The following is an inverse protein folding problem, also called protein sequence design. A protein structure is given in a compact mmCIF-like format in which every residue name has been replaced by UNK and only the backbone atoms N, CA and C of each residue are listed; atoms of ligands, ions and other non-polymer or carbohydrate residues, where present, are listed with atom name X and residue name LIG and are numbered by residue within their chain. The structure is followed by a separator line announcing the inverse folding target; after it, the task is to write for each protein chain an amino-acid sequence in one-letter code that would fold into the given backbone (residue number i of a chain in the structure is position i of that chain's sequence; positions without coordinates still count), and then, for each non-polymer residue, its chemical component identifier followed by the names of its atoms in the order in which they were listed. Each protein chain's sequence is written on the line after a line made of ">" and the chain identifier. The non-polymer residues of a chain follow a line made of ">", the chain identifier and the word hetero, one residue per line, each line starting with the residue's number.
data_IF_673706310771
#
_entry.id   IF_673706310771
#
_cell.length_a   1.000
_cell.length_b   1.000
_cell.length_c   1.000
_cell.angle_alpha   90.00
_cell.angle_beta   90.00
_cell.angle_gamma   90.00
#
_symmetry.space_group_name_H-M   'P 1'
#
loop_
_entity.id
_entity.type
_entity.pdbx_description
1 polymer ?
#
# COMPACT_ATOMS: atom_id res chain seq x y z
N UNK A 1 -18.95 -17.19 -7.29
CA UNK A 1 -17.35 -17.40 -8.06
C UNK A 1 -16.70 -18.31 -7.55
N UNK A 2 -16.21 -18.73 -8.89
CA UNK A 2 -14.87 -20.00 -8.27
C UNK A 2 -14.15 -19.59 -7.15
N UNK A 3 -13.58 -20.21 -6.32
CA UNK A 3 -12.61 -19.84 -5.67
C UNK A 3 -11.60 -20.02 -6.06
N UNK A 4 -10.86 -18.52 -5.95
CA UNK A 4 -9.47 -18.49 -6.47
C UNK A 4 -8.51 -19.31 -5.93
N UNK A 5 -7.53 -19.82 -6.48
CA UNK A 5 -6.20 -20.38 -6.20
C UNK A 5 -4.91 -20.39 -6.09
N UNK A 6 -3.80 -21.04 -5.52
CA UNK A 6 -2.86 -20.07 -5.15
C UNK A 6 -1.87 -19.64 -6.56
N UNK A 7 -1.91 -20.55 -7.43
CA UNK A 7 -1.77 -20.51 -8.97
C UNK A 7 -1.99 -19.28 -9.77
N UNK A 8 -3.74 -19.05 -9.29
CA UNK A 8 -4.12 -17.31 -9.83
C UNK A 8 -3.30 -16.35 -9.07
N UNK A 9 -2.84 -15.94 -7.77
CA UNK A 9 -1.93 -14.93 -7.47
C UNK A 9 -0.98 -15.38 -7.89
N UNK A 10 -0.14 -16.56 -8.28
CA UNK A 10 1.06 -16.22 -8.50
C UNK A 10 1.19 -15.51 -10.10
N UNK A 11 0.14 -15.91 -11.02
CA UNK A 11 0.25 -15.91 -11.92
C UNK A 11 -0.08 -14.53 -11.99
N UNK A 12 -1.13 -13.66 -11.56
CA UNK A 12 -1.27 -12.54 -11.43
C UNK A 12 -0.04 -11.36 -10.81
N UNK A 13 0.72 -12.10 -10.12
CA UNK A 13 2.01 -11.57 -10.24
C UNK A 13 2.94 -11.67 -10.59
N UNK A 14 3.34 -12.60 -11.52
CA UNK A 14 4.05 -12.23 -12.69
C UNK A 14 3.43 -11.22 -13.49
N UNK A 15 2.38 -11.51 -13.87
CA UNK A 15 1.54 -10.43 -14.77
C UNK A 15 1.55 -9.00 -14.74
N UNK A 16 1.56 -8.51 -12.62
CA UNK A 16 1.38 -7.07 -13.03
C UNK A 16 3.07 -6.80 -13.06
N UNK A 17 4.06 -7.74 -12.84
CA UNK A 17 5.17 -7.48 -12.63
C UNK A 17 6.06 -7.25 -13.98
N UNK A 18 5.25 -7.71 -15.28
CA UNK A 18 5.39 -7.97 -16.24
C UNK A 18 5.11 -6.73 -16.97
N UNK A 19 3.44 -6.28 -16.54
CA UNK A 19 3.19 -5.25 -17.44
C UNK A 19 4.01 -3.99 -17.29
N UNK A 20 3.80 -4.07 -15.67
CA UNK A 20 4.61 -2.80 -15.52
C UNK A 20 6.18 -2.47 -15.10
N UNK A 21 6.42 -3.66 -15.77
CA UNK A 21 8.19 -3.31 -15.63
C UNK A 21 8.63 -2.83 -14.04
N UNK A 22 8.22 -4.00 -13.40
CA UNK A 22 8.58 -3.67 -11.71
C UNK A 22 9.89 -4.06 -11.36
N UNK A 23 10.66 -2.97 -10.72
CA UNK A 23 12.44 -3.04 -10.55
C UNK A 23 12.52 -4.55 -9.56
N UNK A 24 11.41 -5.15 -9.03
CA UNK A 24 11.19 -6.20 -7.71
C UNK A 24 9.92 -6.61 -7.65
N UNK A 25 10.19 -7.69 -7.51
CA UNK A 25 8.37 -9.09 -7.26
C UNK A 25 7.41 -7.98 -6.21
N UNK A 26 6.35 -8.37 -6.63
CA UNK A 26 5.00 -7.97 -5.63
C UNK A 26 5.46 -9.29 -4.45
N UNK A 27 4.79 -8.69 -3.34
CA UNK A 27 5.18 -8.99 -2.34
C UNK A 27 4.02 -9.84 -1.53
N UNK A 28 3.28 -10.90 -1.99
CA UNK A 28 2.52 -11.96 -0.67
C UNK A 28 2.52 -11.54 0.92
N UNK A 29 1.54 -11.11 1.43
CA UNK A 29 1.74 -11.25 3.09
C UNK A 29 0.71 -12.10 3.27
N UNK A 30 0.75 -12.93 4.46
CA UNK A 30 -0.29 -13.59 5.16
C UNK A 30 0.13 -13.13 6.63
N UNK A 31 -1.36 -12.86 7.21
CA UNK A 31 -0.91 -13.06 8.58
C UNK A 31 -1.20 -14.21 9.76
N UNK A 32 -0.55 -14.56 10.19
CA UNK A 32 -0.64 -16.03 10.73
C UNK A 32 -0.99 -16.19 12.52
N UNK A 33 -1.57 -17.18 12.87
CA UNK A 33 -2.26 -16.83 14.64
C UNK A 33 -1.43 -18.19 15.21
N UNK A 34 -0.93 -19.18 14.50
CA UNK A 34 -0.17 -20.10 14.79
C UNK A 34 0.89 -20.55 14.05
N UNK A 35 1.93 -20.87 14.96
CA UNK A 35 3.21 -21.25 14.04
C UNK A 35 3.36 -22.21 12.88
N UNK A 36 2.78 -23.15 13.18
CA UNK A 36 2.24 -24.54 12.51
C UNK A 36 1.59 -24.34 11.04
N UNK A 37 1.07 -22.87 10.66
CA UNK A 37 0.10 -22.22 9.58
C UNK A 37 1.29 -21.74 9.28
N UNK A 38 2.92 -22.08 9.55
CA UNK A 38 4.24 -21.80 8.83
C UNK A 38 4.74 -23.10 7.63
N UNK A 39 4.69 -22.49 6.70
CA UNK A 39 5.40 -23.30 5.36
C UNK A 39 6.76 -24.13 5.95
N UNK A 40 7.14 -25.27 5.95
CA UNK A 40 8.77 -25.67 6.24
C UNK A 40 9.61 -24.83 5.24
N UNK A 41 9.52 -24.38 3.85
CA UNK A 41 10.18 -23.56 3.37
C UNK A 41 10.12 -22.05 3.58
N UNK A 42 9.59 -21.68 4.53
CA UNK A 42 9.74 -20.32 4.96
C UNK A 42 10.62 -20.47 6.40
N UNK A 43 11.62 -19.28 5.76
CA UNK A 43 12.45 -18.80 6.65
C UNK A 43 12.24 -18.42 8.26
N UNK A 44 12.70 -18.61 9.33
CA UNK A 44 12.03 -17.77 10.74
C UNK A 44 13.53 -16.90 11.18
N UNK A 45 13.67 -16.11 10.99
CA UNK A 45 14.92 -15.55 11.51
C UNK A 45 15.80 -15.63 13.21
N UNK A 46 14.69 -16.06 13.89
CA UNK A 46 14.70 -16.56 15.12
C UNK A 46 15.58 -17.91 15.28
N UNK A 47 15.56 -18.64 14.27
CA UNK A 47 16.11 -19.97 14.27
C UNK A 47 17.52 -20.36 14.20
N UNK A 48 18.29 -19.12 13.32
CA UNK A 48 19.90 -18.34 13.34
C UNK A 48 19.99 -17.56 13.97
N UNK A 49 19.39 -17.28 15.13
CA UNK A 49 19.55 -16.04 16.20
C UNK A 49 19.06 -14.82 15.96
N UNK A 50 19.01 -14.49 14.15
CA UNK A 50 18.84 -13.39 13.64
C UNK A 50 17.64 -12.83 14.17
N UNK A 51 17.49 -11.05 14.01
CA UNK A 51 16.39 -10.05 14.34
C UNK A 51 16.06 -10.06 12.74
N UNK A 52 15.00 -9.41 12.59
CA UNK A 52 14.55 -8.34 11.11
C UNK A 52 13.29 -7.79 11.42
N UNK A 53 13.23 -6.72 11.02
CA UNK A 53 11.58 -5.83 10.87
C UNK A 53 10.83 -6.44 9.90
N UNK A 54 9.28 -6.39 9.88
CA UNK A 54 8.38 -6.79 8.93
C UNK A 54 9.18 -5.68 7.90
N UNK A 55 9.27 -4.66 7.79
CA UNK A 55 10.07 -3.97 6.63
C UNK A 55 11.06 -4.31 5.82
N UNK A 56 11.84 -5.23 6.90
CA UNK A 56 12.94 -6.32 6.34
C UNK A 56 12.68 -7.43 5.07
N UNK A 57 11.90 -8.18 6.18
CA UNK A 57 11.01 -9.18 5.14
C UNK A 57 10.65 -8.80 3.91
N UNK A 58 9.96 -8.04 3.61
CA UNK A 58 9.08 -7.22 2.66
C UNK A 58 10.16 -6.94 1.63
N UNK A 59 11.39 -6.64 1.91
CA UNK A 59 12.11 -5.84 1.31
C UNK A 59 13.18 -7.29 0.76
N UNK A 60 13.24 -8.55 1.66
CA UNK A 60 14.08 -9.32 1.08
C UNK A 60 13.07 -10.34 0.20
N UNK A 61 11.62 -10.47 0.90
CA UNK A 61 10.73 -11.05 -0.42
C UNK A 61 10.82 -10.40 -2.04
N UNK A 62 10.66 -9.34 -2.08
CA UNK A 62 10.51 -8.49 -4.16
C UNK A 62 11.52 -8.53 -4.24
N UNK A 63 13.26 -8.08 -3.29
CA UNK A 63 14.86 -8.16 -3.85
C UNK A 63 15.14 -8.91 -3.82
N UNK A 64 14.79 -10.28 -3.05
CA UNK A 64 16.26 -11.37 -3.15
C UNK A 64 15.31 -12.62 -3.11
N UNK A 65 13.45 -12.48 -3.42
CA UNK A 65 12.61 -13.67 -3.50
C UNK A 65 13.07 -14.39 -1.70
N UNK A 66 13.24 -14.08 -1.21
CA UNK A 66 12.89 -14.97 -0.28
C UNK A 66 11.89 -15.20 0.88
N UNK A 67 11.72 -15.91 1.28
CA UNK A 67 10.36 -15.75 1.94
C UNK A 67 10.48 -16.22 3.37
N UNK A 68 9.99 -15.02 4.33
CA UNK A 68 10.64 -15.34 5.97
C UNK A 68 8.93 -15.08 6.84
N UNK A 69 9.57 -15.48 7.86
CA UNK A 69 8.03 -15.32 8.62
C UNK A 69 8.45 -14.93 10.01
N UNK A 70 7.88 -13.59 10.32
CA UNK A 70 8.19 -12.80 11.61
C UNK A 70 7.07 -13.02 12.63
N UNK A 71 7.56 -12.90 13.75
CA UNK A 71 6.52 -13.10 15.10
C UNK A 71 7.26 -12.12 16.05
N UNK A 72 6.71 -11.48 17.38
CA UNK A 72 7.45 -11.18 18.34
C UNK A 72 8.42 -11.57 18.99
N UNK A 73 9.34 -12.79 18.18
CA UNK A 73 10.06 -13.38 19.14
C UNK A 73 11.64 -12.99 18.24
N UNK A 74 11.68 -12.55 16.96
CA UNK A 74 12.72 -12.01 15.83
C UNK A 74 12.17 -10.80 15.33
N UNK A 75 10.86 -10.00 15.54
CA UNK A 75 11.10 -8.72 15.16
C UNK A 75 11.94 -7.30 16.00
N UNK A 76 12.59 -6.83 15.45
CA UNK A 76 13.63 -5.89 16.23
C UNK A 76 12.34 -4.96 16.68
N UNK A 77 11.85 -4.19 15.85
CA UNK A 77 10.76 -3.50 15.85
C UNK A 77 9.70 -3.00 16.94
N UNK A 78 9.72 -3.49 17.70
CA UNK A 78 9.00 -4.01 18.67
C UNK A 78 7.65 -3.12 18.84
N UNK A 79 7.31 -1.24 18.16
CA UNK A 79 6.56 -0.39 18.28
C UNK A 79 5.38 -1.32 17.28
N UNK A 80 6.14 -2.09 16.47
CA UNK A 80 5.71 -2.63 14.73
C UNK A 80 4.60 -3.68 15.60
N UNK A 81 5.49 -4.86 16.36
CA UNK A 81 5.23 -5.90 17.04
C UNK A 81 3.34 -5.92 17.86
N UNK A 82 3.59 -4.41 18.68
CA UNK A 82 2.07 -3.80 19.64
C UNK A 82 1.53 -3.88 18.40
N UNK A 83 1.86 -2.56 17.65
CA UNK A 83 0.79 -2.12 16.41
C UNK A 83 0.42 -3.10 15.24
N UNK A 84 0.83 -4.47 15.71
CA UNK A 84 -0.29 -5.36 14.83
C UNK A 84 -1.21 -6.32 16.01
N UNK A 85 -0.64 -6.00 16.96
CA UNK A 85 -1.69 -6.79 18.12
C UNK A 85 -0.89 -8.26 18.22
N UNK A 86 0.69 -8.36 18.19
CA UNK A 86 1.21 -9.52 18.70
C UNK A 86 1.24 -9.87 20.26
N UNK A 87 1.48 -9.17 20.78
CA UNK A 87 1.36 -8.77 22.14
C UNK A 87 0.98 -7.84 22.93
N UNK A 88 0.09 -8.18 24.30
CA UNK A 88 -0.69 -7.51 25.25
C UNK A 88 0.57 -6.29 25.91
N UNK A 89 -0.05 -5.22 25.21
CA UNK A 89 1.07 -4.04 26.22
C UNK A 89 -0.06 -2.87 26.01
N UNK A 90 -0.01 -1.83 27.14
CA UNK A 90 -1.00 -1.30 27.70
C UNK A 90 -0.75 0.19 26.65
N UNK A 91 -2.26 0.71 26.55
CA UNK A 91 -1.93 2.59 25.76
C UNK A 91 -1.17 3.25 26.18
N UNK A 92 -1.06 3.16 27.60
CA UNK A 92 -0.18 3.70 28.07
C UNK A 92 1.27 3.48 27.99
N UNK A 93 2.17 1.98 27.80
CA UNK A 93 2.98 1.83 28.01
C UNK A 93 3.55 2.26 26.47
N UNK A 94 2.42 1.86 25.61
CA UNK A 94 2.82 2.17 23.87
C UNK A 94 3.08 3.65 23.32
N UNK A 95 2.28 4.45 24.54
CA UNK A 95 2.43 5.72 24.06
C UNK A 95 3.64 6.43 24.69
N UNK A 96 3.93 5.77 26.02
CA UNK A 96 5.35 5.91 26.67
C UNK A 96 6.65 5.92 25.98
N UNK A 97 6.79 4.42 25.32
CA UNK A 97 7.47 4.04 23.53
C UNK A 97 7.94 4.95 23.05
N UNK A 98 6.79 5.39 22.64
CA UNK A 98 6.68 6.56 21.49
C UNK A 98 7.27 8.32 21.64
N UNK A 99 6.68 8.34 23.34
CA UNK A 99 7.31 9.58 23.77
C UNK A 99 8.86 9.81 23.68
N UNK A 100 9.49 8.14 24.25
CA UNK A 100 10.87 7.76 24.63
C UNK A 100 11.92 7.94 23.10
N UNK A 101 10.83 7.94 22.02
CA UNK A 101 11.60 8.04 21.01
C UNK A 101 11.04 9.42 20.23
N UNK A 102 10.81 10.46 21.00
CA UNK A 102 10.80 11.88 20.14
C UNK A 102 9.89 12.10 19.02
N UNK A 103 9.35 10.52 18.70
CA UNK A 103 8.23 11.14 16.79
C UNK A 103 7.62 12.04 17.23
N UNK A 104 6.81 12.94 17.99
CA UNK A 104 6.18 13.98 18.31
C UNK A 104 6.25 14.49 19.91
N UNK A 105 6.34 15.87 19.64
CA UNK A 105 6.46 17.25 20.33
C UNK A 105 6.40 16.87 21.73
N UNK A 106 5.49 16.53 22.44
CA UNK A 106 5.33 16.39 23.50
C UNK A 106 4.41 14.85 23.80
N UNK A 107 4.52 14.26 24.99
CA UNK A 107 3.42 13.21 25.33
C UNK A 107 1.93 13.39 25.05
N UNK A 108 1.81 14.76 25.03
CA UNK A 108 -0.08 15.52 24.74
C UNK A 108 -0.44 15.04 22.98
N UNK A 109 0.58 15.76 22.37
CA UNK A 109 0.91 15.09 20.86
C UNK A 109 0.87 13.43 20.48
N UNK A 110 1.39 12.49 21.90
CA UNK A 110 1.03 11.40 21.13
C UNK A 110 -0.08 10.75 21.98
N UNK A 111 -0.80 11.29 22.95
CA UNK A 111 -1.68 10.95 22.80
C UNK A 111 -3.31 11.27 22.29
N UNK A 112 -2.83 12.65 21.53
CA UNK A 112 -4.20 12.96 20.51
C UNK A 112 -3.71 11.89 19.15
N UNK A 113 -2.43 11.73 18.70
CA UNK A 113 -1.88 10.81 18.21
C UNK A 113 -2.93 9.62 18.42
N UNK A 114 -2.81 9.06 19.53
CA UNK A 114 -2.95 7.83 19.90
C UNK A 114 -4.55 7.64 19.77
N UNK A 115 -5.45 8.71 20.59
CA UNK A 115 -6.99 8.33 20.47
C UNK A 115 -7.32 8.33 18.66
N UNK A 116 -6.72 9.02 17.56
CA UNK A 116 -7.34 9.05 16.48
C UNK A 116 -6.89 7.86 15.57
N UNK A 117 -5.96 7.05 16.15
CA UNK A 117 -5.35 5.81 15.46
C UNK A 117 -6.26 4.57 16.17
N UNK A 118 -5.91 4.42 17.34
CA UNK A 118 -6.83 3.26 18.65
C UNK A 118 -8.12 3.33 18.62
N UNK A 119 -9.10 4.73 18.29
CA UNK A 119 -10.29 4.74 18.27
C UNK A 119 -10.77 3.51 17.22
N UNK A 120 -10.46 4.19 16.12
CA UNK A 120 -11.38 3.67 14.82
C UNK A 120 -10.88 2.32 14.48
N UNK A 121 -9.88 1.52 14.43
CA UNK A 121 -9.27 0.71 13.60
C UNK A 121 -8.64 -0.48 14.83
N UNK A 122 -8.17 -0.38 16.21
CA UNK A 122 -7.34 -0.58 16.50
C UNK A 122 -7.53 -1.27 18.22
N UNK A 123 -8.76 -1.17 18.22
CA UNK A 123 -9.46 -1.16 19.75
C UNK A 123 -10.04 -3.32 19.04
N UNK A 124 -8.96 -3.73 20.19
CA UNK A 124 -9.12 -5.18 19.78
C UNK A 124 -8.34 -5.78 19.06
N UNK A 125 -7.23 -5.24 18.45
CA UNK A 125 -6.30 -6.00 17.60
C UNK A 125 -5.70 -7.59 18.36
N UNK A 126 -5.74 -7.36 19.45
CA UNK A 126 -5.03 -8.12 20.32
C UNK A 126 -5.63 -9.68 19.71
N UNK A 127 -7.51 -9.52 19.98
CA UNK A 127 -8.46 -10.36 20.09
C UNK A 127 -8.53 -11.17 18.89
N UNK A 128 -8.07 -10.40 17.78
CA UNK A 128 -7.99 -11.07 16.29
C UNK A 128 -6.77 -12.08 16.11
N UNK A 129 -5.90 -11.98 17.51
CA UNK A 129 -5.15 -13.96 17.93
C UNK A 129 -4.22 -14.08 16.92
N UNK A 130 -3.92 -12.62 16.01
CA UNK A 130 -2.71 -12.68 15.28
C UNK A 130 -1.27 -12.65 16.22
N UNK A 131 -0.35 -13.44 15.51
CA UNK A 131 0.93 -13.64 16.25
C UNK A 131 2.06 -13.67 15.54
N UNK A 132 1.98 -13.22 14.24
CA UNK A 132 3.13 -13.37 13.03
C UNK A 132 2.75 -12.82 11.46
N UNK A 133 3.67 -12.87 10.76
CA UNK A 133 3.34 -12.16 9.37
C UNK A 133 4.22 -12.83 8.81
N UNK A 134 3.93 -13.56 7.33
CA UNK A 134 5.05 -14.37 6.45
C UNK A 134 5.01 -13.52 5.06
N UNK A 135 6.08 -13.08 4.24
CA UNK A 135 6.16 -12.47 3.71
C UNK A 135 6.87 -13.18 2.33
N UNK A 136 6.37 -13.22 1.33
CA UNK A 136 6.94 -14.32 0.32
C UNK A 136 6.71 -13.46 -1.17
N UNK A 137 7.77 -13.92 -2.48
CA UNK A 137 7.47 -13.12 -3.40
C UNK A 137 6.43 -13.69 -4.23
N UNK A 138 5.16 -13.09 -4.86
CA UNK A 138 3.94 -13.14 -5.32
C UNK A 138 3.92 -14.42 -6.31
N UNK A 139 4.63 -14.11 -7.37
CA UNK A 139 4.78 -15.54 -8.17
C UNK A 139 5.01 -16.52 -7.96
N UNK A 140 6.26 -16.54 -6.93
CA UNK A 140 6.30 -17.98 -6.36
C UNK A 140 5.93 -18.28 -4.41
N UNK A 141 5.07 -17.27 -4.36
CA UNK A 141 4.54 -17.78 -3.23
C UNK A 141 3.83 -19.12 -3.03
N UNK A 142 3.87 -20.02 -1.61
CA UNK A 142 3.06 -20.82 -1.25
C UNK A 142 2.28 -20.69 -0.50
N UNK A 143 1.71 -19.25 -0.10
CA UNK A 143 0.92 -19.15 0.58
C UNK A 143 -0.35 -18.40 0.30
N UNK A 144 -1.91 -18.20 0.49
CA UNK A 144 -2.60 -17.02 -0.68
C UNK A 144 -2.47 -15.76 0.68
N UNK A 145 -2.04 -14.89 -0.35
CA UNK A 145 -2.20 -13.47 0.52
C UNK A 145 -3.38 -13.32 1.12
N UNK A 146 -3.37 -12.37 2.08
CA UNK A 146 -4.46 -11.52 2.71
C UNK A 146 -4.32 -10.17 1.95
N UNK A 147 -3.24 -9.81 2.41
CA UNK A 147 -2.17 -8.68 1.21
C UNK A 147 -1.54 -8.44 0.46
N UNK A 148 -1.60 -8.34 -1.19
CA UNK A 148 -0.34 -7.94 -1.82
C UNK A 148 0.06 -6.36 -2.10
N UNK A 149 1.50 -6.42 -1.47
CA UNK A 149 2.37 -5.35 -1.57
C UNK A 149 2.96 -5.08 -2.95
N UNK A 150 2.65 -3.75 -3.32
CA UNK A 150 3.66 -3.45 -4.89
C UNK A 150 4.27 -2.17 -4.40
N UNK A 151 5.59 -2.14 -4.81
CA UNK A 151 6.47 -0.93 -4.56
C UNK A 151 7.21 -0.75 -6.50
N UNK A 152 6.96 0.62 -6.68
CA UNK A 152 7.43 0.87 -8.26
C UNK A 152 7.83 2.54 -8.21
N UNK A 153 7.30 2.92 -9.13
CA UNK A 153 7.83 4.44 -9.06
C UNK A 153 6.32 5.29 -9.28
N UNK A 154 6.55 6.48 -9.36
CA UNK A 154 5.05 7.29 -9.13
C UNK A 154 4.35 6.82 -10.36
N UNK A 155 4.87 6.81 -11.73
CA UNK A 155 4.05 6.28 -13.03
C UNK A 155 3.00 5.10 -12.88
N UNK A 156 4.47 3.91 -12.07
CA UNK A 156 3.88 2.82 -11.96
C UNK A 156 2.23 2.64 -11.10
N UNK A 157 2.86 3.69 -10.12
CA UNK A 157 1.73 3.17 -9.07
C UNK A 157 0.59 4.58 -9.36
N UNK A 158 0.96 5.11 -10.47
CA UNK A 158 -0.47 5.89 -11.04
C UNK A 158 -1.16 5.00 -11.45
N UNK A 159 -0.85 3.96 -12.45
CA UNK A 159 -1.65 3.22 -13.22
C UNK A 159 -2.39 2.20 -12.50
N UNK A 160 -1.88 2.28 -11.02
CA UNK A 160 -2.52 0.82 -10.14
C UNK A 160 -3.89 1.64 -10.11
N UNK A 161 -3.44 2.85 -9.30
CA UNK A 161 -4.68 3.59 -8.92
C UNK A 161 -5.59 4.19 -9.68
N UNK A 162 -5.50 4.56 -11.35
CA UNK A 162 -5.89 4.43 -12.26
C UNK A 162 -7.09 3.02 -12.28
N UNK A 163 -6.59 2.16 -12.45
CA UNK A 163 -7.12 0.62 -12.47
C UNK A 163 -8.07 0.61 -11.08
N UNK A 164 -7.67 0.81 -10.22
CA UNK A 164 -8.52 0.41 -8.48
C UNK A 164 -9.83 1.39 -9.04
N UNK A 165 -9.85 2.81 -9.38
CA UNK A 165 -10.79 3.60 -9.49
C UNK A 165 -11.20 3.85 -11.03
N UNK A 166 -11.40 2.87 -12.14
CA UNK A 166 -11.54 2.64 -13.52
C UNK A 166 -13.14 2.91 -12.79
N UNK A 167 -13.91 2.28 -12.32
CA UNK A 167 -15.23 2.02 -12.43
C UNK A 167 -16.20 2.74 -11.43
N UNK A 168 -14.86 3.31 -10.63
CA UNK A 168 -15.06 3.91 -9.17
C UNK A 168 -15.89 3.40 -8.20
N UNK A 169 -16.06 1.92 -7.87
CA UNK A 169 -16.11 1.40 -6.95
C UNK A 169 -15.28 1.65 -5.99
N UNK A 170 -16.68 1.68 -4.40
CA UNK A 170 -15.41 2.45 -3.06
C UNK A 170 -14.84 1.33 -2.90
N UNK A 171 -15.41 0.23 -2.49
CA UNK A 171 -14.48 -1.27 -2.13
C UNK A 171 -13.12 -1.13 -3.21
N UNK A 172 -12.57 -0.72 -3.98
CA UNK A 172 -11.56 -0.56 -4.42
C UNK A 172 -10.99 1.01 -4.08
N UNK A 173 -11.44 1.61 -3.78
CA UNK A 173 -11.27 3.49 -3.67
C UNK A 173 -9.90 3.64 -2.54
N UNK A 174 -9.00 4.74 -3.52
CA UNK A 174 -7.82 4.78 -2.64
C UNK A 174 -7.92 5.59 -1.73
N UNK A 175 -7.65 5.38 -0.40
CA UNK A 175 -7.60 6.64 0.66
C UNK A 175 -6.47 6.32 1.82
N UNK A 176 -5.61 7.32 1.57
CA UNK A 176 -4.35 6.98 2.29
C UNK A 176 -4.30 8.72 3.25
N UNK A 177 -3.94 8.44 4.84
CA UNK A 177 -3.43 9.55 5.44
C UNK A 177 -1.87 8.67 6.04
N UNK A 178 -0.97 10.17 6.06
CA UNK A 178 0.64 9.87 6.37
C UNK A 178 1.18 10.55 7.47
N UNK A 179 2.06 9.71 8.23
CA UNK A 179 2.57 9.75 9.29
C UNK A 179 4.12 9.83 8.96
N UNK A 180 4.47 8.98 8.43
CA UNK A 180 5.95 9.40 8.03
C UNK A 180 6.75 8.20 8.09
N UNK A 181 6.20 7.22 9.13
CA UNK A 181 6.25 6.37 9.87
C UNK A 181 5.49 5.10 10.03
N UNK A 182 6.45 3.48 10.03
CA UNK A 182 4.70 2.61 9.96
C UNK A 182 4.41 2.36 8.62
N UNK A 183 4.90 2.91 7.54
CA UNK A 183 4.45 2.74 6.10
C UNK A 183 4.07 1.38 5.47
N UNK A 184 5.59 1.02 5.61
CA UNK A 184 5.33 -0.36 4.59
C UNK A 184 4.63 -1.42 5.57
N UNK A 185 5.24 -1.48 6.84
CA UNK A 185 4.15 -2.76 8.00
C UNK A 185 3.18 -2.84 8.41
N UNK A 186 2.77 -1.16 8.55
CA UNK A 186 1.63 -1.11 9.19
C UNK A 186 0.45 -0.54 8.31
N UNK A 187 0.75 0.36 7.48
CA UNK A 187 -0.05 1.01 6.42
C UNK A 187 -0.04 0.05 4.68
N UNK A 188 1.01 -0.46 4.53
CA UNK A 188 1.00 -0.84 3.01
C UNK A 188 1.24 -3.21 3.49
N UNK A 189 1.42 -3.14 4.90
CA UNK A 189 0.68 -4.90 5.03
C UNK A 189 -0.43 -5.11 5.71
N UNK A 190 -0.58 -4.48 6.77
CA UNK A 190 -1.88 -4.93 7.87
C UNK A 190 -3.24 -3.94 7.28
N UNK A 191 -2.81 -2.25 7.67
CA UNK A 191 -4.04 -2.04 7.00
C UNK A 191 -4.41 -2.37 5.91
N UNK A 192 -4.63 -2.95 4.76
CA UNK A 192 -5.11 -3.30 3.73
C UNK A 192 -5.80 -4.84 4.12
N UNK A 193 -5.44 -5.79 5.20
CA UNK A 193 -5.27 -6.70 5.54
C UNK A 193 -6.75 -6.32 6.69
N UNK A 194 -6.56 -5.58 7.49
CA UNK A 194 -7.42 -4.99 8.48
C UNK A 194 -9.03 -4.19 7.42
N UNK A 195 -8.61 -3.14 7.04
CA UNK A 195 -9.94 -2.29 6.69
C UNK A 195 -10.26 -2.62 4.99
N UNK A 196 -9.63 -4.06 4.75
CA UNK A 196 -10.08 -4.66 3.17
C UNK A 196 -10.37 -3.17 1.71
N UNK A 197 -9.30 -2.50 2.57
CA UNK A 197 -8.71 -0.73 1.52
C UNK A 197 -7.89 -1.06 1.05
N UNK A 198 -7.05 -0.22 -0.18
CA UNK A 198 -6.11 -0.26 -0.54
C UNK A 198 -5.33 0.75 0.31
N UNK A 199 -4.00 1.10 0.47
CA UNK A 199 -3.19 2.06 0.73
C UNK A 199 -2.00 2.35 0.06
N UNK A 200 -1.50 3.49 -0.29
CA UNK A 200 -0.44 4.31 -0.15
C UNK A 200 0.37 4.62 0.86
N UNK A 201 1.50 3.56 0.01
CA UNK A 201 2.65 3.97 0.92
C UNK A 201 3.94 4.86 0.21
N UNK A 202 3.47 6.08 1.09
CA UNK A 202 5.12 6.67 1.18
C UNK A 202 6.15 6.41 2.22
N UNK A 203 7.63 5.77 1.60
CA UNK A 203 8.16 4.96 2.51
C UNK A 203 8.64 6.06 3.43
N UNK A 204 8.76 5.34 4.87
CA UNK A 204 9.33 6.46 5.81
C UNK A 204 10.73 6.26 6.23
N UNK A 205 11.33 7.05 7.54
CA UNK A 205 12.84 7.07 7.45
C UNK A 205 13.53 5.39 7.83
N UNK A 206 12.10 5.00 8.80
CA UNK A 206 12.67 3.23 8.47
C UNK A 206 12.57 2.07 7.69
N UNK A 207 12.10 2.56 6.63
CA UNK A 207 11.78 2.49 5.64
C UNK A 207 12.80 1.93 4.68
N UNK A 208 13.40 2.87 4.55
CA UNK A 208 15.11 3.68 3.99
C UNK A 208 15.90 3.47 4.88
N UNK A 209 16.17 3.06 6.22
CA UNK A 209 16.82 3.25 6.55
C UNK A 209 17.46 1.60 6.95
N UNK A 210 16.38 0.65 7.51
CA UNK A 210 16.69 -1.05 7.55
C UNK A 210 15.92 -1.66 6.94
N UNK A 211 15.34 -1.50 5.73
CA UNK A 211 14.92 -2.16 4.60
C UNK A 211 14.73 -1.67 3.13
N UNK A 212 15.81 -0.87 3.33
CA UNK A 212 16.97 -0.24 1.85
C UNK A 212 16.08 0.48 0.87
N UNK A 213 14.71 0.54 1.15
CA UNK A 213 13.87 0.77 -0.08
C UNK A 213 14.38 2.45 -0.33
N UNK A 214 14.40 2.99 -1.67
CA UNK A 214 14.82 4.30 -2.16
C UNK A 214 13.80 5.20 -2.49
N UNK A 215 14.26 6.40 -2.65
CA UNK A 215 13.41 7.38 -2.35
C UNK A 215 12.33 7.49 -3.92
N UNK A 216 12.81 7.08 -4.69
CA UNK A 216 11.65 6.88 -6.17
C UNK A 216 10.56 5.76 -5.93
N UNK A 217 10.91 5.06 -5.29
CA UNK A 217 10.12 3.89 -4.76
C UNK A 217 8.76 4.67 -3.84
N UNK A 218 7.46 4.30 -4.31
CA UNK A 218 6.17 4.40 -4.10
C UNK A 218 5.91 3.06 -4.19
N UNK A 219 4.86 2.63 -2.62
CA UNK A 219 4.43 1.40 -2.43
C UNK A 219 3.11 1.53 -2.48
N UNK A 220 2.34 0.19 -3.11
CA UNK A 220 0.62 0.09 -3.07
C UNK A 220 0.40 -0.98 -1.86
N UNK A 221 -0.01 -0.99 -0.63
CA UNK A 221 -0.63 -2.34 -0.42
C UNK A 221 -2.63 -2.28 -0.79
N UNK A 222 -2.42 -3.30 -1.30
CA UNK A 222 -3.79 -4.29 -1.03
C UNK A 222 -4.44 -4.60 -0.75
N UNK A 223 -6.05 -5.51 -0.30
CA UNK A 223 -6.17 -6.88 0.15
C UNK A 223 -6.14 -7.91 -1.25
N UNK A 224 -5.51 -8.95 -0.88
CA UNK A 224 -4.98 -9.72 -1.88
C UNK A 224 -5.68 -10.12 -3.11
N UNK A 225 -7.25 -10.18 -3.01
CA UNK A 225 -7.67 -10.27 -4.28
C UNK A 225 -8.02 -8.75 -5.38
N UNK A 226 -7.90 -8.11 -4.56
CA UNK A 226 -8.29 -6.54 -5.55
C UNK A 226 -6.52 -6.76 -6.63
N UNK A 227 -5.70 -7.65 -6.77
CA UNK A 227 -4.87 -7.99 -7.29
C UNK A 227 -5.37 -8.05 -8.98
N UNK A 228 -6.36 -8.98 -9.04
CA UNK A 228 -7.32 -9.23 -10.12
C UNK A 228 -8.16 -8.05 -10.49
N UNK A 229 -8.69 -7.59 -10.22
CA UNK A 229 -9.48 -6.09 -10.41
C UNK A 229 -8.42 -5.34 -11.02
N UNK A 230 -7.10 -5.32 -10.53
CA UNK A 230 -5.86 -3.97 -10.91
C UNK A 230 -6.02 -4.67 -12.40
N UNK A 231 -5.34 -5.94 -12.55
CA UNK A 231 -5.01 -6.72 -13.71
C UNK A 231 -6.18 -6.70 -14.60
N UNK A 232 -7.30 -6.70 -14.62
CA UNK A 232 -8.68 -6.41 -15.13
C UNK A 232 -8.76 -5.28 -16.08
N UNK A 233 -8.52 -4.33 -14.94
CA UNK A 233 -8.39 -2.75 -15.55
C UNK A 233 -7.10 -1.56 -15.90
N UNK A 234 -6.26 -2.61 -15.62
CA UNK A 234 -4.67 -2.09 -16.14
C UNK A 234 -5.05 -1.43 -17.59
N UNK A 235 -4.28 0.02 -18.05
CA UNK A 235 -3.63 0.83 -18.97
C UNK A 235 -5.30 0.73 -19.24
N UNK A 236 -6.79 0.95 -18.45
CA UNK A 236 -8.04 1.23 -19.57
C UNK A 236 -8.22 2.85 -19.28
N UNK A 237 -7.45 3.44 -18.30
CA UNK A 237 -8.18 5.16 -17.99
C UNK A 237 -7.10 5.77 -18.98
N UNK A 238 -8.04 6.50 -19.67
CA UNK A 238 -7.93 7.03 -21.20
C UNK A 238 -7.80 6.80 -22.39
N UNK A 239 -7.78 5.37 -22.70
CA UNK A 239 -8.03 4.37 -23.64
C UNK A 239 -7.00 5.04 -24.53
N UNK A 240 -7.57 5.64 -25.92
CA UNK A 240 -6.84 6.23 -27.26
C UNK A 240 -6.09 7.28 -26.76
N UNK A 241 -6.17 7.95 -26.18
CA UNK A 241 -5.97 9.36 -25.87
C UNK A 241 -4.35 9.54 -24.80
N UNK A 242 -3.56 8.41 -25.39
CA UNK A 242 -2.53 8.33 -25.16
C UNK A 242 -1.57 7.91 -23.60
N UNK A 243 -2.70 8.13 -22.74
CA UNK A 243 -2.15 7.47 -21.04
C UNK A 243 -1.46 6.47 -20.92
N UNK A 244 -0.73 5.90 -22.13
CA UNK A 244 -0.10 4.92 -22.26
C UNK A 244 0.91 4.64 -21.04
N UNK A 245 2.01 3.41 -20.60
CA UNK A 245 2.64 3.46 -20.04
C UNK A 245 3.69 2.43 -21.05
N UNK A 246 5.24 2.98 -20.82
CA UNK A 246 5.88 4.17 -20.67
C UNK A 246 4.76 5.47 -20.60
N UNK A 247 4.86 6.58 -19.11
CA UNK A 247 4.72 7.60 -19.89
C UNK A 247 5.41 9.05 -20.38
N UNK A 248 5.19 9.33 -21.44
CA UNK A 248 6.15 10.18 -22.29
C UNK A 248 5.61 10.99 -21.42
N UNK A 249 7.21 11.56 -21.01
CA UNK A 249 7.78 13.00 -20.31
C UNK A 249 8.21 13.96 -21.45
N UNK A 250 6.85 14.72 -21.85
CA UNK A 250 7.31 16.07 -22.20
C UNK A 250 6.99 17.16 -22.19
N UNK A 251 7.93 18.47 -22.02
CA UNK A 251 6.69 19.67 -21.55
C UNK A 251 6.46 20.30 -22.71
N UNK A 252 5.05 19.91 -22.95
CA UNK A 252 4.33 21.20 -24.20
C UNK A 252 4.28 22.25 -24.10
N UNK A 253 4.89 23.24 -25.13
CA UNK A 253 4.89 24.75 -24.47
C UNK A 253 3.81 25.03 -25.38
N UNK A 254 2.55 24.36 -26.03
CA UNK A 254 1.72 25.10 -26.71
C UNK A 254 0.43 24.17 -27.11
N UNK A 255 -0.08 23.69 -25.75
CA UNK A 255 -1.06 22.58 -25.68
C UNK A 255 -2.61 24.05 -25.33
N UNK A 256 -3.27 23.59 -26.30
CA UNK A 256 -4.94 24.31 -26.05
C UNK A 256 -5.60 22.75 -25.60
N UNK A 257 -7.20 23.26 -25.43
CA UNK A 257 -7.93 22.58 -24.81
C UNK A 257 -8.88 21.36 -25.99
N UNK A 258 -8.00 21.49 -27.20
CA UNK A 258 -7.90 20.33 -28.01
C UNK A 258 -7.53 19.81 -28.15
N UNK A 259 -6.45 19.22 -27.17
CA UNK A 259 -5.33 17.91 -26.69
C UNK A 259 -6.82 16.79 -26.25
N UNK A 260 -7.49 17.33 -25.81
CA UNK A 260 -8.40 16.04 -25.41
C UNK A 260 -10.11 16.34 -25.94
N UNK A 261 -11.27 15.65 -26.40
CA UNK A 261 -12.46 15.64 -26.65
C UNK A 261 -13.06 16.94 -25.17
N UNK A 262 -13.09 15.71 -23.93
CA UNK A 262 -13.65 16.54 -22.54
C UNK A 262 -12.96 17.80 -22.40
N UNK A 263 -11.70 18.35 -22.80
CA UNK A 263 -11.22 19.39 -22.22
C UNK A 263 -12.14 20.69 -23.64
N UNK A 264 -11.69 19.96 -24.51
CA UNK A 264 -12.76 20.88 -25.75
C UNK A 264 -14.03 21.04 -25.44
N UNK A 265 -15.04 20.45 -24.94
CA UNK A 265 -16.24 19.96 -24.81
C UNK A 265 -16.51 21.42 -23.24
N UNK A 266 -15.61 21.17 -22.34
CA UNK A 266 -15.11 22.16 -21.37
C UNK A 266 -14.81 23.30 -21.29
N UNK A 267 -14.46 23.71 -22.24
CA UNK A 267 -14.04 25.11 -22.91
C UNK A 267 -15.24 25.68 -23.35
N UNK A 268 -15.46 24.87 -24.13
CA UNK A 268 -17.29 25.15 -25.09
C UNK A 268 -17.92 25.78 -23.90
N UNK A 269 -18.47 25.09 -23.30
CA UNK A 269 -19.17 25.51 -21.60
C UNK A 269 -18.84 26.55 -21.27
N UNK A 270 -17.34 26.37 -21.00
CA UNK A 270 -17.06 28.27 -20.25
C UNK A 270 -16.88 29.18 -20.72
N UNK A 271 -16.95 28.91 -21.89
CA UNK A 271 -17.19 30.52 -22.77
C UNK A 271 -18.73 30.62 -22.84
N UNK A 272 -19.80 29.96 -22.93
CA UNK A 272 -21.06 29.90 -23.09
C UNK A 272 -21.74 31.00 -21.74
N UNK A 273 -21.02 30.46 -20.60
CA UNK A 273 -21.50 30.72 -19.15
C UNK A 273 -20.72 31.83 -19.06
N UNK A 274 -20.01 32.40 -19.27
CA UNK A 274 -18.85 33.70 -19.47
C UNK A 274 -19.60 34.71 -19.89
N UNK A 275 -20.05 34.38 -21.52
CA UNK A 275 -20.81 35.47 -22.13
C UNK A 275 -22.50 35.85 -21.19
N UNK A 276 -22.64 34.55 -21.22
CA UNK A 276 -24.19 34.89 -20.48
C UNK A 276 -23.95 36.05 -19.01
N UNK A 277 -23.26 35.76 -18.23
CA UNK A 277 -22.97 36.55 -17.11
C UNK A 277 -22.33 37.83 -17.55
N UNK A 278 -21.53 38.00 -18.56
CA UNK A 278 -21.45 39.54 -18.81
C UNK A 278 -22.82 39.91 -19.42
N UNK A 279 -23.97 39.46 -19.99
CA UNK A 279 -24.90 40.12 -20.59
C UNK A 279 -26.05 40.56 -19.42
N UNK A 280 -26.12 39.53 -18.55
CA UNK A 280 -26.31 39.77 -17.28
C UNK A 280 -26.28 41.06 -16.23
N UNK A 281 -24.57 40.97 -16.22
CA UNK A 281 -23.96 42.36 -15.74
C UNK A 281 -24.26 43.76 -16.40
N UNK A 282 -24.32 44.00 -18.14
CA UNK A 282 -24.61 45.10 -18.44
C UNK A 282 -26.14 45.51 -18.79
N UNK A 283 -27.07 43.72 -18.02
CA UNK A 283 -28.49 44.21 -18.26
C UNK A 283 -29.17 45.30 -16.51
N UNK A 284 -28.05 45.37 -15.73
CA UNK A 284 -28.24 45.86 -14.57
C UNK A 284 -27.75 46.86 -14.63
#
# INVERSE_FOLDING_TARGET
>A
MVGKKIEDYQKAGQEIYDKLHLATYPVAIKYFKDEKEIPKNVTKPYVTGKKMSICQIFAAARKLGQSYALSSKDNFCTPSSVGHGWVPITKEEFIESQVRQGWHKDEQAEKRRAEKIYMKNYQNLIELGYRGVIASPLPESVIMPDTVLIYGNGAQITHIVHALNYEHKERYAVRSAFEGFGESCGKGGFMPFLTRKPQIVVPGSGDRAFAGIQDYEIGIGMPGKHIFYVLENLFKTGGHQGLGFPIRSLIPMGLDENITPGFKYMREIIDKKLEETEIEKKGR
#
